data_IF_103958143551
#
_entry.id   IF_103958143551
#
_cell.length_a   1.000
_cell.length_b   1.000
_cell.length_c   1.000
_cell.angle_alpha   90.00
_cell.angle_beta   90.00
_cell.angle_gamma   90.00
#
_symmetry.space_group_name_H-M   'P 1'
#
loop_
_entity.id
_entity.type
_entity.pdbx_description
1 polymer ?
#
# COMPACT_ATOMS: atom_id res chain seq x y z
N UNK A 1 13.57 41.12 26.50
CA UNK A 1 13.18 40.77 25.38
C UNK A 1 12.64 39.76 25.14
N UNK A 2 10.72 39.13 25.90
CA UNK A 2 10.43 37.59 25.63
C UNK A 2 9.68 37.62 24.79
N UNK A 3 8.92 36.68 24.35
CA UNK A 3 8.11 36.23 23.52
C UNK A 3 8.09 36.16 22.09
N UNK A 4 7.83 34.77 21.81
CA UNK A 4 6.97 34.47 20.73
C UNK A 4 7.14 33.30 19.99
N UNK A 5 7.40 32.08 20.36
CA UNK A 5 7.33 31.07 19.65
C UNK A 5 6.05 29.87 20.08
N UNK A 6 5.32 29.40 20.03
CA UNK A 6 4.61 28.71 20.16
C UNK A 6 3.10 28.60 19.23
N UNK A 7 3.58 27.91 18.24
CA UNK A 7 1.99 26.75 17.76
C UNK A 7 2.39 26.12 16.48
N UNK A 8 2.46 25.34 16.95
CA UNK A 8 2.46 24.17 15.92
C UNK A 8 2.31 22.36 16.45
N UNK A 9 0.80 22.15 16.19
CA UNK A 9 0.14 20.98 15.95
C UNK A 9 0.57 19.76 16.70
N UNK A 10 -0.81 19.84 17.99
CA UNK A 10 -0.81 18.68 18.63
C UNK A 10 -2.18 18.22 18.00
N UNK A 11 -2.11 17.14 16.93
CA UNK A 11 -3.23 16.30 16.05
C UNK A 11 -2.33 15.20 15.49
N UNK A 12 -2.15 14.01 16.27
CA UNK A 12 -1.49 13.26 15.82
C UNK A 12 -1.71 12.20 16.90
N UNK A 13 -3.08 11.61 17.19
CA UNK A 13 -2.51 9.97 18.23
C UNK A 13 -4.18 9.84 18.83
N UNK A 14 -5.50 9.54 17.98
CA UNK A 14 -6.29 9.24 17.94
C UNK A 14 -6.33 7.68 17.48
N UNK A 15 -5.53 6.83 18.26
CA UNK A 15 -5.77 5.40 18.37
C UNK A 15 -6.93 4.64 17.79
N UNK A 16 -6.99 4.22 16.96
CA UNK A 16 -8.52 3.66 16.70
C UNK A 16 -8.55 2.46 17.26
N UNK A 17 -9.40 2.43 18.15
CA UNK A 17 -9.80 1.21 19.00
C UNK A 17 -11.04 0.77 18.11
N UNK A 18 -10.78 0.39 16.66
CA UNK A 18 -11.79 -0.85 16.10
C UNK A 18 -11.51 -2.28 16.84
N UNK A 19 -12.25 -2.65 17.37
CA UNK A 19 -12.75 -3.94 17.81
C UNK A 19 -12.72 -5.44 16.71
N UNK A 20 -11.91 -5.87 16.37
CA UNK A 20 -11.74 -6.89 15.37
C UNK A 20 -12.11 -7.98 16.21
N UNK A 21 -13.17 -8.74 15.26
CA UNK A 21 -14.48 -10.07 15.79
C UNK A 21 -12.40 -11.17 15.41
N UNK A 22 -12.79 -12.03 16.58
CA UNK A 22 -11.58 -13.60 16.51
C UNK A 22 -12.29 -13.83 15.70
N UNK A 23 -12.50 -13.95 14.48
CA UNK A 23 -12.41 -14.77 13.39
C UNK A 23 -11.38 -16.04 13.25
N UNK A 24 -11.45 -17.06 13.67
CA UNK A 24 -10.21 -18.06 13.65
C UNK A 24 -9.69 -17.95 12.04
N UNK A 25 -8.28 -18.31 11.77
CA UNK A 25 -7.94 -18.43 10.35
C UNK A 25 -7.93 -19.69 10.16
N UNK A 26 -8.47 -19.80 9.04
CA UNK A 26 -9.29 -21.36 8.00
C UNK A 26 -7.67 -21.05 7.50
N UNK A 27 -6.80 -21.82 7.81
CA UNK A 27 -5.65 -22.08 6.87
C UNK A 27 -6.09 -22.45 5.27
N UNK A 28 -5.92 -22.04 4.47
CA UNK A 28 -6.37 -22.13 2.68
C UNK A 28 -5.21 -22.39 2.49
N UNK A 29 -4.52 -23.88 2.08
CA UNK A 29 -3.45 -24.47 1.60
C UNK A 29 -3.73 -23.90 -0.09
N UNK A 30 -2.28 -23.08 -0.68
CA UNK A 30 -2.40 -22.78 -1.85
C UNK A 30 -2.20 -23.78 -2.69
N UNK A 31 -2.96 -24.33 -3.59
CA UNK A 31 -2.20 -25.46 -4.61
C UNK A 31 -1.55 -24.84 -5.47
N UNK A 32 -0.25 -24.33 -5.74
CA UNK A 32 0.47 -25.38 -7.01
C UNK A 32 -0.79 -25.80 -7.74
N UNK A 33 -0.66 -25.48 -9.04
CA UNK A 33 -0.94 -26.25 -10.09
C UNK A 33 0.15 -27.21 -10.68
N UNK A 34 0.11 -28.12 -10.85
CA UNK A 34 0.88 -29.38 -10.91
C UNK A 34 -0.06 -30.72 -11.50
N UNK A 35 0.19 -30.88 -12.53
CA UNK A 35 -0.50 -31.95 -13.82
C UNK A 35 -0.30 -33.15 -13.59
N UNK A 36 0.15 -33.63 -12.61
CA UNK A 36 0.65 -35.31 -12.57
C UNK A 36 -0.25 -36.00 -11.46
N UNK A 37 -1.26 -36.87 -11.89
CA UNK A 37 -2.23 -37.38 -10.81
C UNK A 37 -1.30 -38.17 -9.89
N UNK A 38 -2.01 -38.34 -8.37
CA UNK A 38 -1.52 -38.00 -7.36
C UNK A 38 -1.70 -39.89 -7.13
N UNK A 39 -0.77 -40.67 -7.14
CA UNK A 39 -1.08 -41.68 -7.08
C UNK A 39 -1.11 -41.97 -5.18
N UNK A 40 -1.96 -42.77 -4.38
CA UNK A 40 -2.02 -43.08 -3.16
C UNK A 40 -1.03 -44.16 -2.93
N UNK A 41 0.11 -44.22 -2.01
CA UNK A 41 1.19 -44.80 -1.50
C UNK A 41 0.20 -45.77 -0.95
N UNK A 42 0.14 -46.99 -1.36
CA UNK A 42 0.21 -48.55 -0.46
C UNK A 42 1.39 -48.69 0.49
N UNK A 43 0.51 -48.76 2.08
CA UNK A 43 0.87 -49.03 3.45
C UNK A 43 2.15 -50.00 2.94
N UNK A 44 3.25 -49.80 2.98
CA UNK A 44 4.14 -50.48 2.84
C UNK A 44 4.27 -51.43 4.36
N UNK A 45 4.19 -52.38 4.87
CA UNK A 45 4.36 -53.32 6.02
C UNK A 45 5.70 -53.04 6.10
N UNK A 46 5.91 -52.31 7.38
CA UNK A 46 6.72 -52.97 8.24
C UNK A 46 7.92 -53.92 7.95
N UNK A 47 8.53 -54.25 7.02
CA UNK A 47 9.80 -55.62 7.13
C UNK A 47 11.29 -54.61 6.86
N UNK A 48 11.96 -54.25 8.08
CA UNK A 48 12.94 -53.38 7.90
C UNK A 48 14.27 -54.61 6.77
N UNK A 49 13.82 -53.87 5.67
CA UNK A 49 14.78 -54.04 4.77
C UNK A 49 16.21 -53.54 5.17
N UNK A 50 17.17 -53.62 6.19
CA UNK A 50 18.41 -52.99 6.34
C UNK A 50 18.82 -53.88 5.25
N UNK A 51 19.43 -52.79 3.72
CA UNK A 51 19.84 -54.05 2.96
C UNK A 51 21.41 -54.05 3.31
N UNK A 52 21.02 -55.09 4.10
CA UNK A 52 22.81 -55.67 4.76
C UNK A 52 23.66 -54.97 3.40
N UNK A 53 24.47 -54.51 3.80
CA UNK A 53 25.68 -54.06 2.78
C UNK A 53 25.99 -54.86 1.80
N UNK A 54 25.59 -54.01 0.88
CA UNK A 54 27.32 -54.71 -0.30
C UNK A 54 28.12 -54.17 0.23
N UNK A 55 28.43 -54.75 0.65
CA UNK A 55 30.61 -54.87 0.88
C UNK A 55 30.44 -54.33 -0.66
N UNK A 56 30.91 -53.22 -1.17
CA UNK A 56 31.80 -53.12 -2.17
C UNK A 56 32.52 -53.74 -2.34
N UNK A 57 32.59 -54.53 -3.70
CA UNK A 57 33.13 -55.91 -3.73
C UNK A 57 34.18 -54.88 -4.67
N UNK A 58 35.42 -54.26 -3.75
CA UNK A 58 36.50 -53.92 -4.15
C UNK A 58 37.06 -54.97 -5.23
N UNK A 59 36.25 -54.61 -6.98
CA UNK A 59 36.48 -55.44 -8.03
C UNK A 59 37.78 -55.36 -8.36
N UNK A 60 39.05 -55.97 -7.42
CA UNK A 60 40.54 -55.66 -8.08
C UNK A 60 40.61 -56.04 -9.77
N UNK A 61 40.86 -54.82 -10.45
CA UNK A 61 41.32 -54.55 -11.64
C UNK A 61 40.50 -54.50 -13.15
N UNK A 62 40.11 -54.21 -13.54
CA UNK A 62 39.47 -54.36 -15.00
C UNK A 62 39.83 -55.48 -15.79
N UNK A 63 39.54 -57.04 -15.60
CA UNK A 63 39.54 -58.13 -16.36
C UNK A 63 38.55 -57.43 -17.98
N UNK A 64 39.19 -57.38 -19.14
CA UNK A 64 38.86 -56.95 -20.25
C UNK A 64 37.12 -57.73 -19.96
N UNK A 65 36.04 -56.65 -20.28
CA UNK A 65 35.08 -57.66 -20.57
C UNK A 65 34.35 -56.94 -22.42
N UNK A 66 34.67 -58.19 -22.60
CA UNK A 66 34.22 -58.33 -23.75
C UNK A 66 32.92 -57.47 -24.16
N UNK A 67 32.58 -56.63 -25.25
CA UNK A 67 31.23 -56.04 -25.75
C UNK A 67 30.20 -56.82 -25.80
N UNK A 68 29.57 -56.91 -25.31
CA UNK A 68 28.43 -58.08 -25.12
C UNK A 68 26.57 -56.94 -25.82
N UNK A 69 25.93 -58.13 -26.13
CA UNK A 69 24.77 -57.28 -26.22
C UNK A 69 23.71 -56.24 -25.38
N UNK A 70 23.96 -56.41 -24.33
CA UNK A 70 23.83 -55.67 -23.06
C UNK A 70 24.59 -54.33 -23.17
N UNK A 71 25.22 -54.04 -23.70
CA UNK A 71 26.42 -52.74 -23.96
C UNK A 71 25.75 -52.34 -25.34
N UNK A 72 25.34 -51.93 -26.38
CA UNK A 72 24.78 -51.76 -26.97
C UNK A 72 23.56 -50.58 -26.60
N UNK A 73 23.80 -49.67 -27.52
CA UNK A 73 22.58 -48.42 -27.43
C UNK A 73 20.94 -48.59 -27.59
N UNK A 74 20.18 -48.28 -27.03
CA UNK A 74 18.74 -48.68 -27.07
C UNK A 74 18.41 -48.80 -28.83
N UNK A 75 18.54 -47.98 -29.07
CA UNK A 75 17.93 -48.12 -30.53
C UNK A 75 18.62 -49.35 -31.18
N UNK A 76 20.18 -49.37 -31.28
CA UNK A 76 20.66 -50.73 -31.89
C UNK A 76 19.98 -52.06 -31.24
N UNK A 77 20.09 -52.12 -30.22
CA UNK A 77 19.15 -53.23 -29.04
C UNK A 77 18.15 -53.70 -29.71
N UNK A 78 16.95 -52.21 -29.97
CA UNK A 78 15.54 -52.67 -30.74
C UNK A 78 15.46 -52.97 -32.16
N UNK A 79 16.91 -53.14 -32.58
CA UNK A 79 17.31 -53.61 -34.32
C UNK A 79 17.18 -54.85 -34.24
N UNK A 80 18.30 -55.18 -33.12
CA UNK A 80 18.54 -56.46 -33.20
C UNK A 80 17.42 -57.59 -32.22
N UNK A 81 16.56 -57.04 -31.75
CA UNK A 81 15.24 -58.01 -31.35
C UNK A 81 14.28 -57.85 -32.13
N UNK A 82 14.07 -57.05 -32.87
CA UNK A 82 13.69 -57.20 -34.61
C UNK A 82 13.98 -57.74 -35.94
N UNK A 83 15.31 -58.30 -35.53
CA UNK A 83 16.17 -59.22 -36.56
C UNK A 83 15.45 -60.92 -36.88
N UNK A 84 15.83 -61.29 -37.79
CA UNK A 84 15.57 -62.66 -37.78
C UNK A 84 17.16 -63.39 -36.93
N UNK A 85 16.41 -64.84 -36.86
CA UNK A 85 17.27 -65.77 -36.06
C UNK A 85 18.65 -65.90 -36.26
N UNK A 86 18.78 -65.63 -37.95
CA UNK A 86 19.97 -66.46 -38.69
C UNK A 86 20.21 -64.89 -38.33
N UNK A 87 19.85 -63.13 -38.62
CA UNK A 87 20.68 -62.30 -38.65
C UNK A 87 21.00 -61.62 -37.58
N UNK A 88 20.77 -62.36 -35.98
CA UNK A 88 20.62 -62.37 -34.47
C UNK A 88 22.39 -63.37 -34.75
N UNK A 89 22.38 -64.06 -35.32
CA UNK A 89 23.76 -64.94 -35.39
C UNK A 89 24.70 -64.09 -35.75
N UNK A 90 24.68 -63.36 -37.15
CA UNK A 90 25.24 -62.59 -37.64
C UNK A 90 25.80 -60.99 -36.74
N UNK A 91 25.11 -61.06 -36.38
CA UNK A 91 24.92 -59.95 -35.18
C UNK A 91 25.71 -59.64 -34.41
N UNK A 92 25.82 -60.97 -33.74
CA UNK A 92 27.02 -61.67 -32.59
C UNK A 92 28.09 -61.80 -32.64
N UNK A 93 28.10 -62.52 -34.11
CA UNK A 93 29.44 -62.88 -34.88
C UNK A 93 29.74 -61.50 -34.88
N UNK A 94 29.34 -60.54 -35.93
CA UNK A 94 30.12 -59.03 -35.98
C UNK A 94 30.79 -58.61 -35.30
N UNK A 95 29.44 -58.79 -33.55
CA UNK A 95 30.18 -58.10 -32.43
C UNK A 95 31.18 -58.74 -31.76
N UNK A 96 31.13 -60.26 -31.74
CA UNK A 96 31.98 -61.06 -31.40
C UNK A 96 33.59 -61.01 -31.71
N UNK A 97 33.70 -60.42 -33.44
CA UNK A 97 34.58 -60.05 -34.74
C UNK A 97 35.01 -58.81 -34.00
N UNK A 98 34.35 -57.39 -33.74
CA UNK A 98 34.43 -56.25 -33.07
C UNK A 98 35.25 -56.60 -32.06
N UNK A 99 35.21 -57.94 -30.88
CA UNK A 99 35.62 -57.46 -29.87
C UNK A 99 36.92 -58.68 -30.08
N UNK A 100 36.94 -59.07 -31.05
CA UNK A 100 38.52 -59.98 -31.64
C UNK A 100 39.28 -59.17 -32.50
N UNK A 101 38.74 -58.08 -33.06
CA UNK A 101 39.35 -56.97 -33.86
C UNK A 101 40.77 -56.69 -33.01
N UNK A 102 41.83 -57.99 -33.35
CA UNK A 102 42.79 -58.11 -33.05
C UNK A 102 43.62 -56.44 -32.58
N UNK A 103 44.21 -56.18 -31.53
CA UNK A 103 45.18 -55.37 -30.98
C UNK A 103 46.32 -55.61 -31.70
N UNK A 104 46.79 -55.81 -32.83
CA UNK A 104 47.97 -56.13 -33.57
C UNK A 104 47.81 -54.86 -34.65
N UNK A 105 47.25 -54.10 -34.78
CA UNK A 105 47.60 -52.99 -35.43
C UNK A 105 48.73 -52.08 -34.60
N UNK A 106 49.80 -51.81 -35.49
CA UNK A 106 50.99 -50.79 -34.61
C UNK A 106 51.02 -49.56 -33.72
N UNK A 107 49.31 -49.79 -33.67
CA UNK A 107 48.81 -48.37 -32.76
C UNK A 107 48.03 -48.95 -31.64
N UNK A 108 48.36 -50.16 -30.96
CA UNK A 108 47.72 -50.70 -30.08
C UNK A 108 48.70 -50.59 -28.96
N UNK A 109 50.05 -50.19 -29.02
CA UNK A 109 51.15 -50.58 -28.32
C UNK A 109 50.99 -49.16 -27.89
N UNK A 110 50.86 -48.05 -28.65
CA UNK A 110 50.92 -46.68 -28.02
C UNK A 110 49.95 -46.14 -27.10
N UNK A 111 48.67 -46.91 -27.74
CA UNK A 111 46.99 -46.49 -26.90
C UNK A 111 47.57 -47.45 -25.35
N UNK A 112 47.67 -48.55 -24.95
CA UNK A 112 48.77 -49.16 -24.16
C UNK A 112 49.04 -48.42 -23.19
N UNK A 113 50.70 -48.05 -23.97
CA UNK A 113 51.23 -47.40 -23.38
C UNK A 113 51.14 -45.95 -22.62
N UNK A 114 49.57 -45.31 -23.18
CA UNK A 114 48.85 -44.08 -23.06
C UNK A 114 47.71 -44.17 -21.46
N UNK A 115 46.76 -45.51 -21.82
CA UNK A 115 46.65 -45.99 -20.61
C UNK A 115 47.54 -46.27 -19.94
N UNK A 116 48.24 -46.47 -19.75
CA UNK A 116 49.42 -47.04 -18.69
C UNK A 116 49.81 -45.90 -17.81
N UNK A 117 49.90 -44.68 -19.17
CA UNK A 117 50.14 -43.44 -18.27
C UNK A 117 49.33 -42.51 -17.74
N UNK A 118 48.10 -42.54 -18.05
CA UNK A 118 46.81 -41.96 -17.50
C UNK A 118 46.59 -42.77 -16.03
N UNK A 119 46.89 -44.19 -16.07
CA UNK A 119 46.51 -44.79 -14.64
C UNK A 119 47.84 -44.45 -13.88
N UNK A 120 49.05 -44.45 -14.36
CA UNK A 120 49.97 -43.46 -13.28
C UNK A 120 49.66 -42.14 -12.57
N UNK A 121 49.44 -41.18 -13.63
CA UNK A 121 49.16 -40.09 -13.49
C UNK A 121 47.94 -40.03 -12.01
N UNK A 122 46.41 -40.93 -12.76
CA UNK A 122 45.64 -41.15 -11.54
C UNK A 122 46.03 -41.14 -10.23
N UNK A 123 47.20 -42.43 -10.13
CA UNK A 123 47.94 -42.73 -8.90
C UNK A 123 48.47 -41.79 -8.60
N UNK A 124 49.56 -40.97 -9.44
CA UNK A 124 50.19 -39.58 -8.64
C UNK A 124 49.54 -38.85 -8.53
N UNK A 125 48.17 -38.36 -9.15
CA UNK A 125 46.76 -37.39 -8.21
C UNK A 125 46.62 -38.07 -7.05
N UNK A 126 45.75 -39.13 -7.04
CA UNK A 126 45.55 -39.61 -5.45
C UNK A 126 46.33 -39.70 -4.46
N UNK A 127 47.77 -40.04 -4.75
CA UNK A 127 49.12 -39.86 -3.67
C UNK A 127 49.03 -38.11 -3.60
N UNK A 128 49.33 -37.00 -4.28
CA UNK A 128 49.94 -36.16 -4.09
C UNK A 128 48.31 -35.19 -3.60
N UNK A 129 46.96 -35.67 -3.70
CA UNK A 129 46.00 -34.86 -3.47
C UNK A 129 45.14 -36.63 -2.38
N UNK A 130 45.89 -36.75 -1.06
CA UNK A 130 44.27 -37.54 -0.33
C UNK A 130 43.52 -36.89 0.24
N UNK A 131 42.14 -37.14 -0.98
CA UNK A 131 41.02 -37.25 -0.67
C UNK A 131 40.54 -38.06 0.23
N UNK A 132 41.51 -38.65 0.61
CA UNK A 132 40.78 -39.68 2.33
C UNK A 132 40.61 -38.52 3.05
N UNK A 133 39.31 -38.40 3.46
CA UNK A 133 38.72 -37.59 4.77
C UNK A 133 39.63 -38.46 5.80
N UNK A 134 40.38 -38.29 6.68
CA UNK A 134 40.71 -38.83 7.71
C UNK A 134 39.55 -39.53 8.45
N UNK A 135 39.59 -40.65 8.77
CA UNK A 135 38.29 -41.39 9.99
C UNK A 135 38.41 -40.46 11.30
N UNK A 136 38.70 -39.58 11.11
CA UNK A 136 38.13 -38.37 12.56
C UNK A 136 37.31 -39.56 13.40
N UNK A 137 37.28 -39.72 14.81
CA UNK A 137 36.46 -40.48 15.45
C UNK A 137 35.67 -39.71 15.88
N UNK A 138 34.28 -40.20 15.43
CA UNK A 138 33.13 -39.03 15.81
C UNK A 138 33.11 -38.84 17.29
N UNK A 139 33.29 -37.51 17.54
CA UNK A 139 33.58 -36.98 18.96
C UNK A 139 32.25 -37.46 19.27
N UNK A 140 32.46 -37.68 20.98
CA UNK A 140 31.42 -38.16 21.66
C UNK A 140 30.42 -37.25 21.74
N UNK A 141 29.43 -37.72 21.77
CA UNK A 141 27.93 -37.28 22.20
C UNK A 141 27.80 -36.05 23.22
N UNK A 142 28.49 -36.50 24.27
CA UNK A 142 28.41 -35.19 25.10
C UNK A 142 29.63 -33.90 24.44
N UNK A 143 30.43 -33.55 23.76
CA UNK A 143 31.42 -32.87 23.05
C UNK A 143 30.35 -31.91 22.07
N UNK A 144 29.38 -32.98 21.40
CA UNK A 144 28.70 -32.79 20.25
C UNK A 144 27.96 -31.21 20.33
N UNK A 145 28.35 -29.92 19.73
CA UNK A 145 28.20 -28.79 19.94
C UNK A 145 26.37 -28.68 19.58
N UNK A 146 25.74 -27.52 19.99
CA UNK A 146 24.19 -27.30 19.46
C UNK A 146 23.84 -27.96 18.08
N UNK A 147 24.76 -27.84 16.91
CA UNK A 147 24.43 -27.77 15.53
C UNK A 147 25.10 -29.54 15.45
N UNK A 148 25.27 -30.03 16.00
CA UNK A 148 25.83 -31.98 15.78
C UNK A 148 25.02 -32.62 16.96
N UNK A 149 24.41 -32.41 17.40
CA UNK A 149 23.28 -32.76 18.63
C UNK A 149 22.27 -33.61 17.45
N UNK A 150 22.30 -35.05 17.44
CA UNK A 150 21.67 -35.73 16.75
C UNK A 150 22.05 -35.88 15.24
N UNK A 151 22.78 -35.43 14.99
CA UNK A 151 23.37 -35.40 13.31
C UNK A 151 24.91 -36.77 12.94
N UNK A 152 23.92 -37.72 12.28
CA UNK A 152 24.58 -39.15 12.05
C UNK A 152 25.65 -38.58 10.70
N UNK A 153 25.52 -38.28 10.41
CA UNK A 153 26.27 -37.61 8.81
C UNK A 153 27.84 -37.17 9.76
N UNK A 154 28.61 -37.41 8.56
CA UNK A 154 30.22 -36.94 8.70
C UNK A 154 30.36 -35.19 8.64
N UNK A 155 29.80 -35.07 7.63
CA UNK A 155 29.74 -33.39 7.30
C UNK A 155 29.00 -32.70 8.16
N UNK A 156 28.18 -33.59 9.11
CA UNK A 156 27.23 -32.45 10.14
C UNK A 156 27.40 -32.61 11.20
N UNK A 157 28.80 -33.13 11.74
CA UNK A 157 29.71 -32.96 12.80
C UNK A 157 30.37 -31.89 12.91
N UNK A 158 29.82 -30.97 12.51
CA UNK A 158 30.78 -29.55 12.84
C UNK A 158 31.10 -29.27 14.32
N UNK A 159 32.01 -28.29 14.62
CA UNK A 159 31.83 -27.97 15.90
C UNK A 159 31.82 -26.69 16.03
N UNK A 160 30.75 -25.82 17.01
CA UNK A 160 30.22 -24.79 16.84
C UNK A 160 31.17 -23.48 17.42
N UNK A 161 32.34 -23.31 16.75
CA UNK A 161 33.43 -22.75 16.15
C UNK A 161 32.88 -21.15 16.23
N UNK A 162 31.78 -21.44 15.41
CA UNK A 162 30.83 -19.90 13.92
C UNK A 162 29.96 -19.50 15.30
N UNK A 163 29.68 -19.69 16.46
CA UNK A 163 28.62 -19.30 17.16
C UNK A 163 28.81 -17.78 17.82
N UNK A 164 30.18 -17.92 18.13
CA UNK A 164 30.81 -16.76 18.90
C UNK A 164 30.57 -15.35 18.18
N UNK A 165 30.07 -13.80 18.55
CA UNK A 165 29.19 -13.01 17.90
C UNK A 165 30.66 -11.84 17.98
N UNK A 166 31.33 -11.89 16.95
CA UNK A 166 32.34 -11.09 16.83
C UNK A 166 31.93 -9.77 16.07
N UNK A 167 31.09 -9.22 16.45
CA UNK A 167 30.57 -7.67 16.39
C UNK A 167 30.76 -7.28 14.85
N UNK A 168 30.70 -7.85 13.88
CA UNK A 168 30.96 -7.63 12.67
C UNK A 168 29.59 -7.87 12.05
N UNK A 169 28.81 -8.21 12.58
CA UNK A 169 27.13 -7.71 12.05
C UNK A 169 25.94 -6.94 12.74
N UNK A 170 24.77 -6.56 12.18
CA UNK A 170 23.92 -5.69 12.68
C UNK A 170 22.70 -6.90 13.18
N UNK A 171 21.80 -6.32 13.61
CA UNK A 171 20.23 -6.94 13.63
C UNK A 171 19.61 -6.44 12.52
N UNK A 172 19.08 -7.38 12.27
CA UNK A 172 17.78 -7.22 10.92
C UNK A 172 17.07 -5.38 11.07
N UNK A 173 16.57 -5.37 12.09
CA UNK A 173 16.26 -3.86 12.19
C UNK A 173 17.04 -2.49 11.78
N UNK A 174 18.75 -2.84 12.74
CA UNK A 174 19.83 -2.03 11.92
C UNK A 174 20.05 -2.12 10.49
N UNK A 175 20.09 -3.41 9.87
CA UNK A 175 20.18 -2.81 8.27
C UNK A 175 18.97 -2.40 7.83
N UNK A 176 17.56 -2.77 8.29
CA UNK A 176 16.22 -2.04 7.70
C UNK A 176 16.78 -0.70 7.75
N UNK A 177 17.89 -0.19 8.80
CA UNK A 177 17.74 1.44 8.79
C UNK A 177 18.35 2.04 7.91
N UNK A 178 19.77 0.69 7.74
CA UNK A 178 21.00 1.08 6.88
C UNK A 178 20.65 0.91 5.43
N UNK A 179 19.97 0.64 5.04
CA UNK A 179 19.29 0.35 3.62
C UNK A 179 18.25 1.39 3.30
N UNK A 180 17.69 2.11 4.33
CA UNK A 180 16.65 3.30 3.98
C UNK A 180 17.75 4.29 4.01
N UNK A 181 18.86 4.19 4.63
CA UNK A 181 20.00 5.60 4.35
C UNK A 181 20.43 5.20 2.98
N UNK A 182 20.81 4.09 3.02
CA UNK A 182 21.49 3.58 1.15
C UNK A 182 20.52 4.31 0.04
N UNK A 183 18.83 4.24 0.38
CA UNK A 183 17.86 4.89 -0.28
C UNK A 183 18.15 6.81 -0.34
N UNK A 184 17.73 6.89 0.94
CA UNK A 184 18.56 8.58 1.04
C UNK A 184 19.45 8.78 -0.21
N UNK A 185 20.74 7.93 0.40
CA UNK A 185 21.90 9.06 -0.15
C UNK A 185 21.80 8.51 -1.91
N UNK A 186 20.85 7.55 -2.46
CA UNK A 186 20.79 6.84 -3.79
C UNK A 186 19.70 8.25 -4.21
N UNK A 187 18.92 8.87 -3.15
CA UNK A 187 17.83 9.90 -3.55
C UNK A 187 18.87 11.15 -3.76
N UNK A 188 19.95 11.81 -2.91
CA UNK A 188 20.27 12.38 -2.83
C UNK A 188 21.57 12.89 -4.06
N UNK A 189 21.97 11.74 -4.56
CA UNK A 189 22.81 11.63 -5.33
C UNK A 189 21.82 12.06 -6.83
N UNK A 190 20.73 11.38 -6.92
CA UNK A 190 19.66 11.81 -8.39
C UNK A 190 19.36 13.82 -7.89
N UNK A 191 19.20 14.30 -6.77
CA UNK A 191 18.90 15.29 -6.63
C UNK A 191 20.16 16.12 -7.00
N UNK A 192 21.06 15.86 -6.72
CA UNK A 192 22.83 16.38 -6.91
C UNK A 192 23.26 16.20 -8.36
N UNK A 193 23.05 15.55 -9.02
CA UNK A 193 23.16 15.37 -9.98
C UNK A 193 22.75 14.70 -11.22
N UNK A 194 21.63 14.35 -11.40
CA UNK A 194 20.13 14.19 -12.15
C UNK A 194 19.29 15.43 -12.22
N UNK A 195 18.70 15.56 -11.32
CA UNK A 195 17.99 17.07 -11.05
C UNK A 195 18.31 18.55 -11.82
N UNK A 196 19.68 18.66 -12.06
CA UNK A 196 19.81 20.16 -12.46
C UNK A 196 19.88 20.25 -14.07
N UNK A 197 20.04 18.48 -14.64
CA UNK A 197 20.00 17.67 -15.99
C UNK A 197 18.42 18.52 -16.45
N UNK A 198 17.57 18.50 -16.03
CA UNK A 198 16.05 18.20 -15.88
C UNK A 198 16.07 19.77 -16.38
N UNK A 199 16.53 20.92 -15.73
CA UNK A 199 16.06 22.16 -16.23
C UNK A 199 16.33 22.50 -17.68
N UNK A 200 17.36 21.28 -18.34
CA UNK A 200 17.38 21.87 -19.97
C UNK A 200 16.65 21.44 -20.82
N UNK A 201 15.35 20.45 -19.80
CA UNK A 201 13.87 20.43 -20.57
C UNK A 201 13.18 21.26 -20.36
N UNK A 202 13.22 22.02 -19.15
CA UNK A 202 12.47 22.71 -18.45
C UNK A 202 11.38 24.42 -19.74
N UNK A 203 10.35 23.68 -20.41
CA UNK A 203 9.78 25.09 -20.65
C UNK A 203 8.92 26.29 -19.95
N UNK A 204 9.40 27.53 -20.59
CA UNK A 204 8.47 28.65 -19.96
C UNK A 204 6.87 28.38 -20.28
N UNK A 205 6.08 28.63 -18.91
CA UNK A 205 4.78 28.65 -18.94
C UNK A 205 3.91 29.63 -19.79
N UNK A 206 3.31 29.31 -20.94
CA UNK A 206 3.04 30.38 -22.00
C UNK A 206 1.20 30.46 -21.77
N UNK A 207 0.79 31.77 -21.24
CA UNK A 207 -0.58 31.41 -20.50
C UNK A 207 -1.58 31.35 -22.01
N UNK A 208 -2.75 29.99 -21.57
CA UNK A 208 -3.36 29.94 -22.92
C UNK A 208 -3.68 31.08 -23.68
N UNK A 209 -3.87 31.06 -25.10
CA UNK A 209 -4.77 31.98 -25.89
C UNK A 209 -5.95 32.21 -25.40
N UNK A 210 -6.82 33.30 -25.95
CA UNK A 210 -8.42 33.60 -26.07
C UNK A 210 -8.74 32.89 -27.04
N UNK A 211 -7.85 32.02 -27.99
CA UNK A 211 -8.93 31.26 -28.87
C UNK A 211 -9.33 30.10 -28.65
N UNK A 212 -8.67 29.57 -27.29
CA UNK A 212 -8.64 28.22 -26.66
C UNK A 212 -9.62 27.95 -25.19
N UNK A 213 -10.67 27.93 -25.31
CA UNK A 213 -11.60 28.08 -24.13
C UNK A 213 -11.58 26.55 -23.16
N UNK A 214 -11.14 26.49 -24.24
CA UNK A 214 -12.15 24.57 -23.68
C UNK A 214 -10.42 23.93 -22.75
N UNK A 215 -10.90 23.75 -21.52
CA UNK A 215 -10.15 23.26 -20.88
C UNK A 215 -10.96 21.70 -20.45
N UNK A 216 -9.86 20.44 -20.38
CA UNK A 216 -9.48 19.29 -20.82
C UNK A 216 -8.72 18.91 -19.71
N UNK A 217 -9.83 17.98 -18.52
CA UNK A 217 -8.97 17.45 -17.67
C UNK A 217 -8.80 15.65 -17.61
N UNK A 218 -7.81 15.26 -17.80
CA UNK A 218 -7.43 13.64 -17.71
C UNK A 218 -6.92 13.33 -15.71
N UNK A 219 -7.23 11.86 -15.97
CA UNK A 219 -6.76 11.43 -14.95
C UNK A 219 -5.65 10.16 -15.46
N UNK A 220 -4.85 10.18 -14.32
CA UNK A 220 -3.57 9.06 -14.64
C UNK A 220 -3.50 8.56 -13.40
N UNK A 221 -3.35 6.87 -13.22
CA UNK A 221 -2.56 6.44 -12.00
C UNK A 221 -1.46 5.96 -11.89
N UNK A 222 -0.49 6.56 -13.01
CA UNK A 222 1.03 6.29 -12.61
C UNK A 222 1.49 5.07 -12.61
N UNK A 223 0.99 3.65 -13.43
CA UNK A 223 1.45 2.28 -13.62
C UNK A 223 0.44 1.71 -13.14
N UNK A 224 -0.66 2.05 -12.78
CA UNK A 224 -2.09 1.27 -12.22
C UNK A 224 -2.87 1.47 -13.25
N UNK A 225 -3.44 0.14 -13.86
CA UNK A 225 -4.78 0.31 -15.06
C UNK A 225 -6.05 0.20 -13.82
N UNK A 226 -6.46 1.32 -13.85
CA UNK A 226 -8.06 2.18 -13.06
C UNK A 226 -8.65 2.46 -14.25
N UNK A 227 -10.08 2.04 -14.07
CA UNK A 227 -11.32 2.30 -15.21
C UNK A 227 -11.70 3.41 -15.20
N UNK A 228 -11.60 4.70 -14.05
CA UNK A 228 -11.66 5.90 -14.18
C UNK A 228 -10.79 6.71 -14.54
N UNK A 229 -9.37 6.14 -15.05
CA UNK A 229 -8.44 6.70 -16.04
C UNK A 229 -9.00 6.74 -17.23
N UNK A 230 -10.27 6.27 -17.81
CA UNK A 230 -10.66 6.64 -19.19
C UNK A 230 -11.57 7.64 -19.45
N UNK A 231 -11.93 8.13 -17.96
CA UNK A 231 -12.78 9.41 -18.06
C UNK A 231 -12.15 10.98 -18.31
N UNK A 232 -12.78 11.49 -19.46
CA UNK A 232 -12.23 13.13 -19.52
C UNK A 232 -13.48 14.04 -19.51
N UNK A 233 -12.71 15.23 -19.27
CA UNK A 233 -13.56 16.01 -18.19
C UNK A 233 -13.62 17.46 -19.77
N UNK A 234 -14.50 18.08 -19.96
CA UNK A 234 -14.00 19.09 -20.28
C UNK A 234 -14.77 20.30 -19.38
N UNK A 235 -14.50 21.08 -19.12
CA UNK A 235 -14.73 22.77 -18.49
C UNK A 235 -14.59 23.70 -19.73
N UNK A 236 -15.89 24.79 -20.07
CA UNK A 236 -15.50 26.04 -21.04
C UNK A 236 -16.71 26.69 -20.18
N UNK A 237 -16.55 28.13 -20.37
CA UNK A 237 -17.27 29.38 -19.93
C UNK A 237 -18.08 29.84 -21.79
N UNK A 238 -19.25 29.98 -21.71
CA UNK A 238 -20.03 30.20 -22.73
C UNK A 238 -19.63 31.84 -22.68
N UNK A 239 -19.72 32.52 -21.68
CA UNK A 239 -18.83 33.86 -22.53
C UNK A 239 -17.51 34.07 -23.24
N UNK A 240 -16.76 33.03 -22.91
CA UNK A 240 -15.39 32.88 -23.69
C UNK A 240 -15.38 32.33 -24.84
N UNK A 241 -16.24 31.86 -25.21
CA UNK A 241 -17.08 31.25 -26.57
C UNK A 241 -16.71 32.00 -28.26
N UNK A 242 -15.88 32.27 -28.93
CA UNK A 242 -15.77 33.48 -30.30
C UNK A 242 -16.86 33.35 -30.84
N UNK A 243 -17.44 31.79 -31.15
CA UNK A 243 -18.34 31.75 -32.19
C UNK A 243 -19.55 32.28 -31.72
N UNK A 244 -20.31 32.40 -30.63
CA UNK A 244 -21.38 33.02 -30.09
C UNK A 244 -21.28 34.80 -29.59
N UNK A 245 -22.02 35.32 -30.83
CA UNK A 245 -21.50 37.13 -30.58
C UNK A 245 -22.52 37.34 -30.20
N UNK A 246 -23.89 36.64 -30.27
CA UNK A 246 -25.11 37.18 -29.86
C UNK A 246 -25.25 36.66 -28.41
N UNK A 247 -25.93 37.68 -27.05
CA UNK A 247 -26.39 36.97 -25.79
C UNK A 247 -27.69 35.92 -26.06
N UNK A 248 -28.13 36.22 -27.17
CA UNK A 248 -29.32 35.32 -26.97
C UNK A 248 -28.95 33.88 -27.22
N UNK A 249 -27.92 34.04 -27.89
CA UNK A 249 -27.22 32.46 -28.70
C UNK A 249 -26.47 31.97 -26.88
N UNK A 250 -25.57 32.81 -26.44
CA UNK A 250 -25.13 32.40 -24.89
C UNK A 250 -26.26 31.57 -24.18
N UNK A 251 -27.54 32.43 -24.04
CA UNK A 251 -28.47 32.14 -23.34
C UNK A 251 -29.41 31.23 -23.66
N UNK A 252 -29.12 30.65 -25.33
CA UNK A 252 -29.44 29.30 -25.82
C UNK A 252 -28.55 27.81 -25.12
N UNK A 253 -27.51 28.59 -25.53
CA UNK A 253 -26.27 27.73 -25.08
C UNK A 253 -26.24 27.12 -23.89
N UNK A 254 -26.39 28.07 -22.57
CA UNK A 254 -26.98 27.49 -21.06
C UNK A 254 -27.77 27.15 -20.97
N UNK A 255 -28.84 27.01 -21.75
CA UNK A 255 -30.32 26.17 -21.56
C UNK A 255 -29.98 25.15 -21.88
N UNK A 256 -29.28 25.06 -23.17
CA UNK A 256 -29.57 23.34 -23.79
C UNK A 256 -28.41 22.66 -22.48
N UNK A 257 -27.34 23.70 -22.07
CA UNK A 257 -26.39 22.74 -21.17
C UNK A 257 -27.21 22.21 -20.22
N UNK A 258 -28.39 22.99 -19.62
CA UNK A 258 -29.10 22.48 -18.41
C UNK A 258 -28.44 22.60 -17.21
N UNK A 259 -28.31 20.74 -16.21
CA UNK A 259 -27.54 20.31 -15.09
C UNK A 259 -26.55 20.52 -15.08
N UNK A 260 -25.74 20.65 -16.50
CA UNK A 260 -24.51 20.72 -16.78
C UNK A 260 -24.16 22.51 -16.47
N UNK A 261 -24.63 23.78 -16.02
CA UNK A 261 -24.27 24.76 -16.48
C UNK A 261 -24.26 25.18 -14.71
N UNK A 262 -22.93 26.14 -14.28
CA UNK A 262 -23.29 26.10 -13.08
C UNK A 262 -23.01 28.08 -13.19
N UNK A 263 -24.16 28.52 -12.71
CA UNK A 263 -24.64 29.70 -12.56
C UNK A 263 -23.71 30.53 -11.61
N UNK A 264 -22.90 29.90 -10.88
CA UNK A 264 -21.95 31.05 -9.83
C UNK A 264 -20.73 31.18 -10.32
N UNK A 265 -20.30 30.52 -11.05
CA UNK A 265 -18.66 30.04 -11.64
C UNK A 265 -18.87 30.63 -13.45
N UNK A 266 -20.07 30.88 -13.85
CA UNK A 266 -20.40 30.83 -15.06
C UNK A 266 -19.85 29.84 -16.92
N UNK A 267 -19.91 28.57 -15.99
CA UNK A 267 -19.26 27.48 -16.42
C UNK A 267 -19.94 25.99 -16.81
N UNK A 268 -19.80 25.65 -17.79
CA UNK A 268 -20.58 24.44 -18.42
C UNK A 268 -19.64 23.08 -18.12
N UNK A 269 -19.70 22.25 -17.66
CA UNK A 269 -18.52 20.84 -16.88
C UNK A 269 -19.35 19.79 -17.71
N UNK A 270 -18.78 18.92 -18.72
CA UNK A 270 -19.45 17.90 -19.09
C UNK A 270 -18.34 16.70 -19.00
N UNK A 271 -18.73 15.71 -18.75
CA UNK A 271 -17.54 14.48 -18.62
C UNK A 271 -18.37 13.30 -19.57
N UNK A 272 -17.14 12.30 -20.17
CA UNK A 272 -17.48 11.36 -20.97
C UNK A 272 -16.40 10.14 -20.12
N UNK A 273 -17.20 8.77 -20.48
CA UNK A 273 -16.38 7.78 -19.90
C UNK A 273 -16.85 6.47 -20.80
N UNK A 274 -17.71 6.85 -21.62
CA UNK A 274 -18.37 6.02 -22.61
C UNK A 274 -17.72 4.99 -23.40
N UNK A 275 -16.54 5.65 -23.62
CA UNK A 275 -15.77 4.61 -24.47
C UNK A 275 -13.82 4.20 -23.69
N UNK A 276 -13.61 3.06 -24.23
CA UNK A 276 -12.38 2.64 -23.54
C UNK A 276 -10.81 3.63 -23.48
N UNK A 277 -10.58 4.02 -25.08
CA UNK A 277 -9.22 5.24 -25.18
C UNK A 277 -10.16 6.36 -24.20
N UNK A 278 -9.09 7.28 -23.78
CA UNK A 278 -9.64 8.59 -23.81
C UNK A 278 -9.12 9.12 -24.27
N UNK A 279 -8.58 9.41 -25.37
CA UNK A 279 -8.79 10.49 -26.61
C UNK A 279 -9.98 9.81 -27.64
N UNK A 280 -10.68 9.11 -27.48
CA UNK A 280 -12.24 8.69 -27.98
C UNK A 280 -13.47 9.41 -27.29
N UNK A 281 -12.85 9.50 -25.62
CA UNK A 281 -13.94 10.24 -24.64
C UNK A 281 -13.62 11.30 -25.24
N UNK A 282 -12.52 12.38 -25.34
CA UNK A 282 -11.78 13.93 -25.75
C UNK A 282 -12.74 14.37 -27.20
N UNK A 283 -12.80 12.69 -27.78
CA UNK A 283 -12.86 13.56 -29.26
C UNK A 283 -14.62 13.97 -29.38
N UNK A 284 -15.26 12.48 -29.11
CA UNK A 284 -16.82 12.77 -28.32
C UNK A 284 -17.01 14.23 -27.69
N UNK A 285 -16.40 14.20 -26.62
CA UNK A 285 -16.35 16.00 -25.66
C UNK A 285 -16.25 16.97 -27.29
N UNK A 286 -15.40 16.77 -27.73
CA UNK A 286 -15.29 18.10 -28.46
C UNK A 286 -15.91 18.22 -29.58
N UNK A 287 -17.04 17.19 -30.10
CA UNK A 287 -17.89 17.08 -31.79
C UNK A 287 -19.10 17.33 -30.45
N UNK A 288 -19.35 16.78 -29.29
CA UNK A 288 -20.46 17.59 -28.40
C UNK A 288 -20.51 18.66 -28.15
N UNK A 289 -19.27 19.70 -28.25
CA UNK A 289 -19.58 21.11 -27.54
C UNK A 289 -19.98 21.10 -28.84
N UNK A 290 -18.82 20.94 -30.13
CA UNK A 290 -19.39 21.59 -31.43
C UNK A 290 -21.21 21.38 -31.91
N UNK A 291 -21.47 20.46 -31.44
CA UNK A 291 -22.98 20.38 -31.88
C UNK A 291 -23.87 21.58 -30.67
N UNK A 292 -23.73 21.38 -29.82
CA UNK A 292 -24.28 22.35 -28.53
C UNK A 292 -24.02 24.01 -28.73
N UNK A 293 -22.81 24.01 -29.52
CA UNK A 293 -22.42 25.36 -30.40
C UNK A 293 -23.52 25.69 -31.78
N UNK A 294 -23.45 24.53 -32.60
CA UNK A 294 -23.75 24.65 -33.91
C UNK A 294 -25.48 25.14 -33.70
N UNK A 295 -26.26 24.22 -32.58
CA UNK A 295 -27.52 24.24 -32.29
C UNK A 295 -27.67 26.05 -31.64
N UNK A 296 -26.89 26.04 -30.82
CA UNK A 296 -27.51 27.48 -30.41
C UNK A 296 -26.78 28.76 -31.39
N UNK A 297 -26.08 28.55 -32.39
CA UNK A 297 -25.97 29.45 -33.77
C UNK A 297 -27.33 29.37 -34.96
N UNK A 298 -27.71 28.48 -34.40
CA UNK A 298 -28.46 28.20 -35.20
C UNK A 298 -29.91 28.94 -35.61
N UNK A 299 -30.12 30.14 -36.50
CA UNK A 299 -30.50 31.21 -37.05
C UNK A 299 -32.52 30.70 -37.12
N UNK A 300 -32.56 28.98 -38.03
CA UNK A 300 -33.74 28.72 -38.02
C UNK A 300 -34.65 27.97 -36.71
N UNK A 301 -34.15 27.73 -35.48
CA UNK A 301 -34.08 27.04 -35.12
C UNK A 301 -34.50 28.01 -33.89
N UNK A 302 -35.51 27.72 -33.09
CA UNK A 302 -36.35 28.31 -31.63
C UNK A 302 -34.80 28.86 -31.05
N UNK A 303 -34.96 30.05 -30.45
CA UNK A 303 -33.75 30.85 -29.69
C UNK A 303 -34.60 30.93 -28.10
N UNK A 304 -35.51 29.66 -27.82
CA UNK A 304 -35.85 29.37 -26.56
C UNK A 304 -35.94 30.83 -25.46
N UNK A 305 -36.22 32.13 -26.20
CA UNK A 305 -36.76 33.10 -25.27
C UNK A 305 -37.62 33.41 -24.17
N UNK A 306 -38.80 32.58 -24.60
CA UNK A 306 -39.68 32.59 -23.82
C UNK A 306 -39.47 31.63 -22.38
N UNK A 307 -38.30 30.71 -22.19
CA UNK A 307 -37.98 29.79 -21.68
C UNK A 307 -37.01 30.57 -20.63
N UNK A 308 -37.92 30.55 -19.43
CA UNK A 308 -36.73 31.20 -18.33
C UNK A 308 -35.65 30.45 -17.89
N UNK A 309 -34.41 30.95 -17.67
CA UNK A 309 -33.25 30.01 -17.27
C UNK A 309 -33.71 29.38 -15.74
N UNK A 310 -33.46 27.88 -15.58
CA UNK A 310 -33.33 27.10 -14.51
C UNK A 310 -32.24 26.57 -14.54
N UNK A 311 -31.94 27.19 -12.91
CA UNK A 311 -30.77 27.03 -11.92
C UNK A 311 -31.69 26.35 -10.54
N UNK A 312 -32.50 25.12 -9.99
CA UNK A 312 -32.67 24.40 -9.23
C UNK A 312 -31.71 23.72 -9.16
N UNK A 313 -30.68 23.08 -9.84
CA UNK A 313 -30.29 22.30 -9.85
C UNK A 313 -28.83 22.43 -9.30
N UNK A 314 -28.77 23.84 -9.22
CA UNK A 314 -27.65 24.62 -8.11
C UNK A 314 -28.06 25.09 -7.06
N UNK A 315 -27.21 24.61 -5.71
CA UNK A 315 -27.44 25.33 -4.41
C UNK A 315 -26.29 26.45 -4.09
N UNK A 316 -26.80 27.67 -3.77
CA UNK A 316 -25.94 28.66 -4.10
C UNK A 316 -25.30 28.84 -2.44
N UNK A 317 -23.78 28.57 -2.56
CA UNK A 317 -23.11 28.52 -1.22
C UNK A 317 -23.08 29.63 -0.85
N UNK A 318 -23.87 29.73 0.73
CA UNK A 318 -23.38 31.74 1.00
C UNK A 318 -22.22 31.13 1.82
N UNK A 319 -21.56 32.61 1.61
CA UNK A 319 -20.14 32.84 1.83
C UNK A 319 -20.34 34.25 3.29
N UNK A 320 -20.03 33.64 4.33
CA UNK A 320 -20.29 35.43 5.48
C UNK A 320 -18.67 35.67 5.28
N UNK A 321 -19.07 37.28 4.93
CA UNK A 321 -18.19 38.17 5.13
C UNK A 321 -17.59 38.48 6.54
N UNK A 322 -16.72 39.15 6.87
CA UNK A 322 -15.62 39.40 7.85
C UNK A 322 -17.19 40.62 8.27
N UNK A 323 -18.06 41.28 9.15
CA UNK A 323 -18.56 42.58 9.04
C UNK A 323 -17.53 43.28 8.90
N UNK A 324 -17.76 44.57 7.89
CA UNK A 324 -16.89 45.55 7.15
C UNK A 324 -16.71 46.54 8.34
N UNK A 325 -18.33 46.91 9.68
CA UNK A 325 -17.99 47.36 10.69
C UNK A 325 -17.09 47.11 12.07
N UNK A 326 -16.88 45.61 12.02
CA UNK A 326 -16.43 45.31 13.49
C UNK A 326 -14.94 45.19 13.05
N UNK A 327 -14.25 46.31 11.65
CA UNK A 327 -13.23 45.74 11.13
C UNK A 327 -12.38 47.25 12.24
N UNK A 328 -11.38 46.57 12.83
CA UNK A 328 -10.85 47.58 13.76
C UNK A 328 -9.83 48.86 13.14
N UNK A 329 -9.65 49.10 11.97
CA UNK A 329 -8.56 49.37 10.99
C UNK A 329 -9.12 50.97 11.43
N UNK A 330 -9.93 51.39 11.42
CA UNK A 330 -10.19 52.61 11.79
C UNK A 330 -10.53 53.39 12.67
N UNK A 331 -9.20 54.58 12.90
CA UNK A 331 -9.32 55.38 14.38
C UNK A 331 -10.33 55.87 14.66
N UNK A 332 -11.99 55.73 13.67
CA UNK A 332 -12.65 56.18 14.21
C UNK A 332 -13.78 55.43 15.33
N UNK A 333 -13.54 54.20 14.55
CA UNK A 333 -14.02 52.92 15.36
C UNK A 333 -13.17 52.71 16.81
N UNK A 334 -12.18 52.97 16.52
CA UNK A 334 -11.42 52.78 18.01
C UNK A 334 -11.85 54.23 19.23
N UNK A 335 -11.92 55.27 18.39
CA UNK A 335 -12.67 55.80 18.84
C UNK A 335 -14.43 56.34 19.66
N UNK A 336 -15.05 55.59 18.69
CA UNK A 336 -16.38 55.32 19.17
C UNK A 336 -16.36 54.39 20.27
N UNK A 337 -15.57 53.42 20.41
CA UNK A 337 -15.21 51.90 21.38
C UNK A 337 -14.85 52.69 22.37
N UNK A 338 -13.84 53.51 22.55
CA UNK A 338 -13.21 54.70 23.49
C UNK A 338 -14.94 55.18 24.28
N UNK A 339 -14.93 55.71 23.50
CA UNK A 339 -16.25 56.99 23.68
C UNK A 339 -17.12 56.27 24.52
N UNK A 340 -17.81 54.89 23.94
CA UNK A 340 -18.79 53.97 24.33
C UNK A 340 -18.12 53.25 25.78
N UNK A 341 -16.62 53.38 25.68
CA UNK A 341 -16.34 52.32 27.06
C UNK A 341 -16.35 53.32 28.17
N UNK A 342 -16.11 54.40 27.89
CA UNK A 342 -16.00 55.78 28.62
C UNK A 342 -17.65 55.84 29.64
N UNK A 343 -18.43 56.14 28.11
CA UNK A 343 -19.90 56.21 28.50
C UNK A 343 -20.55 55.01 29.55
N UNK A 344 -20.48 54.23 29.47
CA UNK A 344 -20.79 53.11 30.25
C UNK A 344 -19.90 52.95 31.98
N UNK A 345 -18.61 53.58 31.59
CA UNK A 345 -18.24 53.60 33.12
C UNK A 345 -18.67 55.00 33.98
N UNK A 346 -19.18 56.13 33.10
CA UNK A 346 -19.53 57.47 33.90
C UNK A 346 -21.14 57.03 33.87
N UNK A 347 -22.02 56.34 33.28
CA UNK A 347 -23.05 55.52 33.78
C UNK A 347 -23.17 54.64 35.05
N UNK A 348 -22.03 53.52 34.92
CA UNK A 348 -22.06 53.33 35.88
C UNK A 348 -21.69 53.82 37.15
N UNK A 349 -20.46 55.08 36.88
CA UNK A 349 -19.96 55.55 38.15
C UNK A 349 -21.21 56.44 38.79
N UNK A 350 -22.18 57.33 38.09
CA UNK A 350 -23.57 58.10 38.37
C UNK A 350 -24.14 57.50 38.96
N UNK A 351 -24.62 56.27 38.71
CA UNK A 351 -25.41 54.79 39.01
C UNK A 351 -25.12 54.75 40.69
N UNK A 352 -23.41 54.52 40.79
CA UNK A 352 -22.74 54.48 42.45
C UNK A 352 -23.25 55.77 42.93
N UNK A 353 -22.96 56.79 42.76
CA UNK A 353 -22.79 57.72 43.13
C UNK A 353 -24.52 58.93 43.90
N UNK A 354 -25.44 58.21 42.90
CA UNK A 354 -26.61 58.21 42.97
C UNK A 354 -27.15 57.37 44.10
N UNK A 355 -26.42 56.13 44.48
CA UNK A 355 -26.31 55.43 45.43
C UNK A 355 -25.92 55.56 46.74
N UNK A 356 -25.58 56.81 47.08
CA UNK A 356 -24.96 57.01 48.35
C UNK A 356 -26.23 56.77 49.35
N UNK A 357 -26.06 55.58 50.13
CA UNK A 357 -26.74 55.38 51.39
C UNK A 357 -27.55 54.13 51.06
N UNK A 358 -26.22 52.81 50.50
CA UNK A 358 -26.59 51.31 50.96
C UNK A 358 -27.94 50.69 50.06
N UNK A 359 -27.96 51.16 49.51
CA UNK A 359 -29.49 50.94 48.95
C UNK A 359 -29.64 51.34 46.78
N UNK A 360 -28.38 51.13 46.65
CA UNK A 360 -27.66 51.67 45.05
C UNK A 360 -27.72 50.25 44.01
N UNK A 361 -28.52 49.73 44.41
CA UNK A 361 -28.68 48.11 43.34
C UNK A 361 -30.20 48.22 42.70
N UNK A 362 -30.96 49.45 42.76
CA UNK A 362 -31.98 49.28 41.88
C UNK A 362 -31.99 49.96 40.48
N UNK A 363 -32.07 48.96 39.72
CA UNK A 363 -32.54 49.58 38.08
C UNK A 363 -34.11 49.46 37.78
N UNK A 364 -34.42 50.23 37.84
CA UNK A 364 -36.14 50.43 37.46
C UNK A 364 -36.87 49.85 38.62
N UNK A 365 -36.32 49.87 39.98
CA UNK A 365 -37.16 48.77 41.12
C UNK A 365 -36.99 47.61 41.24
N UNK A 366 -36.28 47.12 40.09
CA UNK A 366 -35.27 45.38 40.39
C UNK A 366 -34.35 45.71 41.07
N UNK A 367 -33.68 44.88 42.38
CA UNK A 367 -32.98 44.86 42.94
C UNK A 367 -31.56 44.16 41.88
N UNK A 368 -30.42 44.50 41.55
CA UNK A 368 -29.10 43.73 40.41
C UNK A 368 -28.97 42.66 41.35
N UNK A 369 -29.13 41.58 40.96
CA UNK A 369 -29.14 40.56 41.72
C UNK A 369 -27.76 39.63 41.41
N UNK A 370 -27.39 39.85 42.81
CA UNK A 370 -26.09 39.09 42.88
C UNK A 370 -26.50 37.98 43.05
N UNK A 371 -26.31 37.24 42.44
CA UNK A 371 -26.47 35.51 41.99
C UNK A 371 -25.52 34.60 43.24
N UNK A 372 -24.39 35.41 43.70
CA UNK A 372 -23.70 34.54 44.42
C UNK A 372 -23.93 34.90 46.18
N UNK A 373 -24.50 35.75 45.86
CA UNK A 373 -24.97 36.33 47.46
C UNK A 373 -26.28 35.80 47.44
N UNK A 374 -27.00 35.37 46.54
CA UNK A 374 -28.26 34.26 46.41
C UNK A 374 -28.16 33.04 46.79
N UNK A 375 -27.30 32.51 46.20
CA UNK A 375 -26.48 31.06 46.32
C UNK A 375 -26.70 31.36 47.72
N UNK A 376 -25.80 31.77 47.85
CA UNK A 376 -25.02 31.81 49.60
C UNK A 376 -26.21 31.61 50.58
N UNK A 377 -27.03 32.57 50.56
CA UNK A 377 -28.01 32.78 51.66
C UNK A 377 -28.96 31.43 51.14
N UNK A 378 -29.32 31.06 50.14
CA UNK A 378 -29.85 29.65 50.35
C UNK A 378 -29.28 28.41 50.70
N UNK A 379 -27.92 27.97 50.45
CA UNK A 379 -27.40 27.28 50.81
C UNK A 379 -27.04 27.18 52.94
N UNK A 380 -26.95 28.37 53.01
CA UNK A 380 -27.12 28.33 54.50
C UNK A 380 -28.32 27.84 55.13
N UNK A 381 -29.40 28.60 54.55
CA UNK A 381 -30.95 28.58 54.79
C UNK A 381 -31.21 26.79 54.76
N UNK A 382 -31.02 25.97 53.70
CA UNK A 382 -30.81 24.61 53.94
C UNK A 382 -29.94 24.31 54.75
N UNK A 383 -28.59 24.11 54.79
CA UNK A 383 -28.10 23.72 55.89
C UNK A 383 -28.81 24.55 57.33
N UNK A 384 -29.28 25.09 57.61
CA UNK A 384 -29.89 25.69 58.70
C UNK A 384 -30.94 24.91 58.90
N UNK A 385 -32.13 24.61 58.49
CA UNK A 385 -33.30 23.76 57.76
C UNK A 385 -32.86 22.39 58.11
N UNK A 386 -31.60 21.77 57.64
CA UNK A 386 -31.18 20.47 58.19
C UNK A 386 -31.04 20.18 59.44
N UNK A 387 -29.93 20.72 60.31
CA UNK A 387 -29.39 21.16 61.32
C UNK A 387 -30.78 21.11 62.53
N UNK A 388 -32.10 21.72 61.82
CA UNK A 388 -32.81 21.70 63.30
C UNK A 388 -34.43 20.27 63.15
N UNK A 389 -33.96 19.51 62.01
CA UNK A 389 -34.61 18.33 62.47
C UNK A 389 -33.90 17.55 63.09
N UNK A 390 -34.82 17.11 64.17
CA UNK A 390 -34.69 15.94 65.36
C UNK A 390 -34.78 14.27 65.22
N UNK A 391 -33.68 13.97 64.68
CA UNK A 391 -33.10 12.47 64.61
C UNK A 391 -34.22 11.83 65.67
N UNK A 392 -35.49 11.46 65.02
CA UNK A 392 -36.30 10.44 65.35
C UNK A 392 -36.27 9.51 64.56
N UNK A 393 -36.22 8.07 65.06
CA UNK A 393 -36.04 6.76 63.68
C UNK A 393 -37.02 6.48 63.26
N UNK A 394 -37.44 6.25 61.75
CA UNK A 394 -38.52 5.63 61.63
C UNK A 394 -38.55 4.39 61.93
N UNK A 395 -39.76 3.86 62.51
CA UNK A 395 -39.99 3.24 62.63
C UNK A 395 -40.62 2.12 61.52
N UNK A 396 -40.29 0.88 61.28
CA UNK A 396 -41.39 -0.06 59.82
C UNK A 396 -42.90 0.14 60.90
N UNK A 397 -43.59 0.58 59.80
CA UNK A 397 -44.83 0.33 59.84
C UNK A 397 -45.80 -0.28 58.66
N UNK A 398 -45.97 -1.59 58.28
CA UNK A 398 -46.86 -1.91 57.51
C UNK A 398 -48.37 -1.75 57.73
N UNK A 399 -48.77 -0.42 56.40
CA UNK A 399 -49.71 -0.79 56.33
C UNK A 399 -50.48 -1.33 54.93
N UNK A 400 -51.28 -2.31 54.91
CA UNK A 400 -51.98 -2.29 53.57
C UNK A 400 -53.22 -1.29 53.52
N UNK A 401 -53.56 -1.03 52.08
CA UNK A 401 -54.85 -0.18 52.16
C UNK A 401 -55.23 -0.79 50.67
N UNK A 402 -57.08 -1.30 51.10
CA UNK A 402 -57.50 -1.95 50.23
C UNK A 402 -57.95 -1.05 49.37
N UNK A 403 -58.37 -1.69 48.05
CA UNK A 403 -59.01 -0.85 47.05
C UNK A 403 -60.68 -1.16 47.41
N UNK A 404 -61.91 -0.23 47.03
CA UNK A 404 -63.17 -0.72 47.04
C UNK A 404 -63.75 0.04 45.84
N UNK A 405 -64.27 -0.49 45.54
CA UNK A 405 -64.81 -0.35 43.83
C UNK A 405 -65.45 0.62 43.63
#
# INVERSE_FOLDING_TARGET
MAGAARCFTRLALQFNRQKTAKRKPQYRDWRTFSSAPIWREEEKNNASQTPTGNTERQEAHPTTQYLTIDDLEDDARAEFDRASPEEQQEWREGLKALSEVDHTAPFSDELAAMEADIDRDVDEIEEATPFQFPDIAKPAKESAGFWADGEEDEMGQVFDEDDDFQADDMTTPAHAQLDLHRDMREYQRRIAWDMPLLGKFAQKFEPPPLTSPLRFRYTTYMGEVHPAANKVVVEFCPSDLPQLTSAQQRNKLIKLAGVRYNPSRDAVKISCEKFETQAQNKRYLGDLVNKMVAEATDPNKDSFEDVPFDFRHHKPKIVHEFPEEWKLGSEEKVRQLVEGREERRRRQRLLLAEGEGGKARQRGGEEVVDGDSIVRQYVEAVAAFQARRPNTPLGSGKGKRQIAR
#
